data_IF_103190762825
#
_entry.id   IF_103190762825
#
_cell.length_a   1.000
_cell.length_b   1.000
_cell.length_c   1.000
_cell.angle_alpha   90.00
_cell.angle_beta   90.00
_cell.angle_gamma   90.00
#
_symmetry.space_group_name_H-M   'P 1'
#
loop_
_entity.id
_entity.type
_entity.pdbx_description
1 polymer ?
#
# COMPACT_ATOMS: atom_id res chain seq x y z
N UNK A 1 14.19 7.64 8.83
CA UNK A 1 13.04 8.03 7.72
C UNK A 1 13.16 6.99 6.53
N UNK A 2 14.25 7.79 5.54
CA UNK A 2 14.15 6.48 4.55
C UNK A 2 14.55 5.28 4.71
N UNK A 3 15.13 4.48 5.51
CA UNK A 3 15.72 3.45 6.13
C UNK A 3 14.49 2.90 6.31
N UNK A 4 13.53 3.26 6.55
CA UNK A 4 12.42 2.18 6.64
C UNK A 4 10.90 1.91 5.25
N UNK A 5 10.90 2.78 4.67
CA UNK A 5 10.83 2.75 3.57
C UNK A 5 11.48 1.77 2.67
N UNK A 6 13.23 2.04 2.07
CA UNK A 6 13.79 0.98 2.00
C UNK A 6 13.42 -0.44 1.99
N UNK A 7 13.44 -1.02 3.60
CA UNK A 7 13.06 -2.17 4.24
C UNK A 7 12.17 -2.53 3.87
N UNK A 8 10.82 -2.09 3.86
CA UNK A 8 9.56 -2.71 3.12
C UNK A 8 9.46 -2.76 2.01
N UNK A 9 10.43 -1.79 1.06
CA UNK A 9 9.70 -1.81 -0.23
C UNK A 9 10.68 -3.45 -0.96
N UNK A 10 11.82 -3.76 0.00
CA UNK A 10 12.51 -5.11 -0.58
C UNK A 10 12.05 -5.91 0.08
N UNK A 11 10.64 -6.47 0.61
CA UNK A 11 10.19 -7.27 1.12
C UNK A 11 9.25 -7.93 0.03
N UNK A 12 9.12 -9.06 -0.28
CA UNK A 12 8.29 -9.77 -1.19
C UNK A 12 6.94 -9.97 -0.33
N UNK A 13 5.94 -10.01 -0.48
CA UNK A 13 4.87 -10.20 0.03
C UNK A 13 3.76 -10.81 -1.19
N UNK A 14 2.89 -11.87 -1.08
CA UNK A 14 1.64 -12.32 -2.07
C UNK A 14 0.87 -11.90 -1.80
N UNK A 15 0.48 -11.45 -0.50
CA UNK A 15 -0.33 -10.80 0.21
C UNK A 15 0.08 -9.63 1.08
N UNK A 16 -0.64 -8.20 0.64
CA UNK A 16 -0.47 -6.95 0.92
C UNK A 16 -2.12 -7.17 2.23
N UNK A 17 -1.21 -6.24 2.96
CA UNK A 17 -2.70 -5.75 4.08
C UNK A 17 -2.09 -5.05 4.52
N UNK A 18 -2.80 -3.73 5.51
CA UNK A 18 -2.59 -2.40 5.99
C UNK A 18 -3.90 -2.15 6.96
N UNK A 19 -3.22 -1.64 7.94
CA UNK A 19 -4.38 -1.24 9.43
C UNK A 19 -5.51 -0.36 8.59
N UNK A 20 -5.57 0.28 7.64
CA UNK A 20 -6.87 0.75 7.08
C UNK A 20 -7.16 0.49 6.04
N UNK A 21 -8.50 -0.01 5.89
CA UNK A 21 -8.95 -1.00 4.54
C UNK A 21 -8.98 0.05 2.72
N UNK A 22 -8.95 1.51 3.37
CA UNK A 22 -8.85 2.41 2.25
C UNK A 22 -7.52 1.91 1.37
N UNK A 23 -6.40 2.08 2.31
CA UNK A 23 -5.06 1.46 2.23
C UNK A 23 -4.43 0.42 1.37
N UNK A 24 -5.06 -0.43 1.35
CA UNK A 24 -4.89 -1.77 0.64
C UNK A 24 -6.41 -2.04 -0.43
N UNK A 25 -7.49 -1.34 -0.81
CA UNK A 25 -8.62 -1.88 -1.80
C UNK A 25 -9.67 -2.57 -1.16
N UNK A 26 -9.82 -2.81 0.28
CA UNK A 26 -10.44 -3.73 1.16
C UNK A 26 -11.83 -3.95 0.49
N UNK A 27 -12.20 -2.80 0.18
CA UNK A 27 -14.00 -3.02 -0.52
C UNK A 27 -13.98 -3.67 -1.47
N UNK A 28 -13.06 -3.00 -2.85
CA UNK A 28 -13.17 -3.41 -4.12
C UNK A 28 -12.43 -5.05 -3.84
N UNK A 29 -11.14 -5.58 -3.08
CA UNK A 29 -10.77 -7.29 -2.92
C UNK A 29 -11.85 -7.83 -2.17
N UNK A 30 -12.74 -7.58 -1.12
CA UNK A 30 -14.08 -8.27 -1.37
C UNK A 30 -15.21 -8.72 -2.08
N UNK A 31 -15.39 -7.40 -3.12
CA UNK A 31 -15.78 -7.84 -4.15
C UNK A 31 -15.87 -8.72 -4.82
N UNK A 32 -14.35 -8.83 -5.65
CA UNK A 32 -13.57 -9.56 -6.04
C UNK A 32 -13.65 -11.12 -5.25
N UNK A 33 -13.43 -11.34 -4.35
CA UNK A 33 -13.41 -12.54 -3.69
C UNK A 33 -15.12 -12.95 -3.46
N UNK A 34 -16.05 -11.81 -3.12
CA UNK A 34 -17.84 -12.46 -3.35
C UNK A 34 -17.98 -13.01 -5.05
N UNK A 35 -17.46 -12.72 -5.88
CA UNK A 35 -17.62 -12.42 -6.77
C UNK A 35 -16.93 -14.40 -7.15
N UNK A 36 -16.27 -14.71 -6.91
CA UNK A 36 -15.61 -15.78 -6.63
C UNK A 36 -14.24 -16.02 -6.94
N UNK A 37 -13.42 -15.04 -6.82
CA UNK A 37 -12.37 -14.55 -7.10
C UNK A 37 -11.20 -14.79 -5.61
N UNK A 38 -10.89 -16.63 -5.82
CA UNK A 38 -9.88 -17.00 -4.18
C UNK A 38 -8.79 -16.23 -4.51
N UNK A 39 -8.20 -15.67 -5.15
CA UNK A 39 -7.00 -14.93 -5.69
C UNK A 39 -7.32 -13.02 -5.38
N UNK A 40 -8.55 -12.65 -4.80
CA UNK A 40 -8.39 -11.58 -4.81
C UNK A 40 -7.35 -10.67 -3.94
N UNK A 41 -6.89 -11.15 -2.96
CA UNK A 41 -5.87 -10.52 -2.10
C UNK A 41 -4.62 -10.58 -2.38
N UNK A 42 -4.37 -11.71 -3.22
CA UNK A 42 -2.56 -11.99 -3.84
C UNK A 42 -2.73 -10.41 -4.28
N UNK A 43 -1.91 -9.85 -3.90
CA UNK A 43 -1.19 -8.44 -4.04
C UNK A 43 0.38 -8.31 -4.20
N UNK A 44 1.27 -8.56 -5.14
CA UNK A 44 2.57 -8.32 -5.16
C UNK A 44 2.82 -7.32 -5.15
N UNK A 45 2.40 -6.86 -5.50
CA UNK A 45 3.38 -5.04 -5.50
C UNK A 45 2.57 -3.99 -4.64
N UNK A 46 1.74 -4.54 -3.86
CA UNK A 46 0.47 -3.69 -3.38
C UNK A 46 1.64 -3.04 -1.63
N UNK A 47 2.22 -3.81 -1.41
CA UNK A 47 3.15 -2.91 -0.26
C UNK A 47 4.13 -2.02 -1.16
N UNK A 48 4.94 -2.11 -2.42
CA UNK A 48 5.36 -1.43 -3.14
C UNK A 48 4.55 -0.13 -2.95
N UNK A 49 3.91 -0.17 -3.71
CA UNK A 49 2.77 1.56 -4.39
C UNK A 49 2.04 1.81 -2.92
N UNK A 50 2.05 0.70 -1.43
CA UNK A 50 1.66 1.82 -0.39
C UNK A 50 2.72 2.53 -0.03
N UNK A 51 4.08 2.22 -0.50
CA UNK A 51 5.23 2.60 0.24
C UNK A 51 5.25 4.00 -0.34
N UNK A 52 5.30 4.24 -1.97
CA UNK A 52 5.19 4.87 -2.71
C UNK A 52 4.55 5.89 -2.55
N UNK A 53 3.27 5.69 -2.60
CA UNK A 53 2.12 6.87 -2.41
C UNK A 53 2.41 7.33 -0.79
N UNK A 54 3.15 6.61 0.33
CA UNK A 54 3.19 7.71 1.45
C UNK A 54 4.15 8.57 1.47
N UNK A 55 5.40 8.06 0.65
CA UNK A 55 6.31 8.95 0.09
C UNK A 55 5.91 10.28 -0.17
N UNK A 56 5.29 10.12 -2.02
CA UNK A 56 5.07 11.40 -1.77
C UNK A 56 4.05 12.04 -1.35
N UNK A 57 2.70 11.53 -0.91
CA UNK A 57 2.09 12.55 0.54
C UNK A 57 3.21 13.17 1.56
N UNK A 58 4.03 12.50 2.19
CA UNK A 58 4.98 12.98 2.97
C UNK A 58 5.86 14.14 2.01
N UNK A 59 6.37 13.96 0.97
CA UNK A 59 7.17 14.69 -0.05
C UNK A 59 6.24 16.04 0.00
N UNK A 60 4.95 16.26 -0.40
CA UNK A 60 4.25 16.91 -0.65
C UNK A 60 3.77 17.97 0.24
N UNK A 61 3.77 17.21 1.82
CA UNK A 61 3.56 17.81 3.26
C UNK A 61 4.55 18.56 3.58
N UNK A 62 5.79 18.18 3.24
CA UNK A 62 7.13 19.01 3.84
C UNK A 62 7.30 20.24 2.24
N UNK A 63 7.11 20.13 1.77
CA UNK A 63 7.28 21.00 0.51
C UNK A 63 6.26 22.03 0.97
N UNK A 64 5.15 21.92 2.00
CA UNK A 64 3.78 22.77 2.20
C UNK A 64 4.38 23.44 3.56
N UNK A 65 5.29 23.50 3.94
CA UNK A 65 6.04 23.25 5.82
C UNK A 65 6.89 24.42 5.36
N UNK A 66 8.34 24.29 4.07
CA UNK A 66 8.66 24.80 3.93
C UNK A 66 8.43 26.87 3.67
N UNK A 67 8.61 27.58 4.45
CA UNK A 67 8.02 29.14 3.63
C UNK A 67 8.46 29.75 2.83
#
# INVERSE_FOLDING_TARGET
>A
MQSSFKTLAAQHVDIFIANKGDRFGLLEKRQQLRNGDTQAFFDSNGLQQYVERSRQRFITQLTAQQP
#
